data_IF_732981935079
#
_entry.id   IF_732981935079
#
_cell.length_a   1.000
_cell.length_b   1.000
_cell.length_c   1.000
_cell.angle_alpha   90.00
_cell.angle_beta   90.00
_cell.angle_gamma   90.00
#
_symmetry.space_group_name_H-M   'P 1'
#
loop_
_entity.id
_entity.type
_entity.pdbx_description
1 polymer ?
#
# COMPACT_ATOMS: atom_id res chain seq x y z
N UNK A 1 4.44 -3.10 16.80
CA UNK A 1 5.33 -2.39 16.11
C UNK A 1 5.92 -3.17 15.32
N UNK A 2 6.33 -2.54 14.03
CA UNK A 2 7.12 -4.02 13.70
C UNK A 2 8.85 -3.86 13.88
N UNK A 3 9.88 -4.42 13.79
CA UNK A 3 11.25 -4.16 14.14
C UNK A 3 11.87 -4.16 12.56
N UNK A 4 12.95 -3.37 12.27
CA UNK A 4 13.92 -3.45 11.71
C UNK A 4 13.76 -4.29 10.36
N UNK A 5 14.24 -5.53 11.06
CA UNK A 5 13.92 -6.92 9.69
C UNK A 5 12.62 -6.93 9.38
N UNK A 6 11.70 -6.59 9.82
CA UNK A 6 10.15 -7.45 9.34
C UNK A 6 10.17 -5.95 7.94
N UNK A 7 10.34 -4.46 8.86
CA UNK A 7 10.36 -3.59 7.72
C UNK A 7 10.97 -3.51 6.33
N UNK A 8 12.48 -4.01 7.09
CA UNK A 8 12.97 -4.55 5.74
C UNK A 8 12.56 -5.31 4.74
N UNK A 9 12.07 -6.94 4.88
CA UNK A 9 11.07 -7.17 4.54
C UNK A 9 9.88 -7.17 3.71
N UNK A 10 9.41 -6.16 4.20
CA UNK A 10 8.11 -5.64 3.81
C UNK A 10 8.59 -4.79 2.27
N UNK A 11 9.78 -3.99 2.36
CA UNK A 11 10.54 -3.43 1.71
C UNK A 11 10.72 -3.80 0.58
N UNK A 12 11.77 -5.01 1.02
CA UNK A 12 11.99 -6.13 -0.40
C UNK A 12 10.86 -7.09 -0.68
N UNK A 13 9.78 -7.69 -0.40
CA UNK A 13 9.07 -8.02 -0.77
C UNK A 13 8.17 -7.19 -1.66
N UNK A 14 7.79 -5.81 -1.41
CA UNK A 14 6.78 -5.26 -2.23
C UNK A 14 8.05 -4.58 -3.22
N UNK A 15 9.35 -4.41 -3.49
CA UNK A 15 9.59 -3.93 -4.10
C UNK A 15 9.91 -2.44 -4.27
N UNK A 16 8.54 -1.94 -4.61
CA UNK A 16 7.87 0.12 -5.36
C UNK A 16 9.15 0.41 -4.29
N UNK A 17 8.87 0.37 -2.91
CA UNK A 17 9.71 1.29 -1.87
C UNK A 17 10.90 1.04 -2.39
N UNK A 18 11.96 0.23 -2.45
CA UNK A 18 12.94 0.31 -2.91
C UNK A 18 13.48 1.20 -4.13
N UNK A 19 12.87 0.89 -5.60
CA UNK A 19 12.89 1.20 -6.69
C UNK A 19 12.76 2.59 -6.50
N UNK A 20 11.40 3.63 -5.46
CA UNK A 20 11.77 4.52 -5.61
C UNK A 20 12.65 5.33 -4.59
N UNK A 21 12.76 4.90 -3.93
CA UNK A 21 14.38 5.15 -2.95
C UNK A 21 15.68 5.33 -3.55
N UNK A 22 15.63 4.38 -4.78
CA UNK A 22 16.80 4.17 -5.64
C UNK A 22 17.06 5.65 -6.86
N UNK A 23 15.43 5.80 -7.21
CA UNK A 23 15.15 7.02 -7.84
C UNK A 23 15.54 8.13 -7.64
N UNK A 24 14.87 8.38 -6.01
CA UNK A 24 15.06 9.58 -5.03
C UNK A 24 17.01 10.13 -4.85
N UNK A 25 17.35 8.81 -4.92
CA UNK A 25 18.64 8.83 -4.50
C UNK A 25 20.08 9.20 -5.64
N UNK A 26 18.81 9.28 -6.57
CA UNK A 26 19.61 9.39 -8.21
C UNK A 26 20.66 8.84 -8.63
N UNK A 27 20.27 7.21 -7.97
CA UNK A 27 20.85 6.10 -8.57
C UNK A 27 20.40 5.41 -9.88
N UNK A 28 18.82 5.50 -9.93
CA UNK A 28 17.96 5.18 -11.21
C UNK A 28 17.68 6.18 -11.97
N UNK A 29 16.92 6.10 -13.31
CA UNK A 29 16.97 7.23 -13.62
C UNK A 29 15.75 7.38 -14.09
N UNK A 30 14.48 8.52 -13.65
CA UNK A 30 13.53 8.80 -13.85
C UNK A 30 12.88 9.31 -15.22
N UNK A 31 12.68 8.39 -15.79
CA UNK A 31 12.03 9.09 -17.11
C UNK A 31 10.66 8.47 -17.49
N UNK A 32 10.06 8.54 -18.43
CA UNK A 32 8.61 8.06 -18.99
C UNK A 32 8.63 6.70 -18.69
N UNK A 33 9.21 5.84 -19.41
CA UNK A 33 9.29 4.43 -18.84
C UNK A 33 9.43 3.48 -17.90
N UNK A 34 10.69 4.79 -17.10
CA UNK A 34 10.22 4.63 -15.29
C UNK A 34 8.89 4.72 -14.61
N UNK A 35 8.37 5.78 -14.88
CA UNK A 35 6.92 6.31 -14.70
C UNK A 35 5.98 5.09 -15.01
N UNK A 36 6.13 4.90 -15.84
CA UNK A 36 5.20 3.87 -16.47
C UNK A 36 4.88 2.26 -15.86
N UNK A 37 7.13 2.16 -15.74
CA UNK A 37 7.04 0.95 -14.97
C UNK A 37 6.19 0.96 -13.40
N UNK A 38 6.78 2.03 -13.18
CA UNK A 38 6.24 2.19 -11.60
C UNK A 38 4.64 1.60 -11.12
N UNK A 39 3.89 2.72 -12.39
CA UNK A 39 2.52 2.63 -12.41
C UNK A 39 1.93 0.76 -12.46
N UNK A 40 2.41 0.64 -13.64
CA UNK A 40 1.95 -1.16 -13.84
C UNK A 40 3.15 -1.85 -12.25
N UNK A 41 4.37 -2.05 -12.15
CA UNK A 41 3.57 -2.34 -10.77
C UNK A 41 3.32 -2.45 -9.64
N UNK A 42 2.51 -1.32 -9.26
CA UNK A 42 1.32 -0.87 -8.36
C UNK A 42 0.11 -1.35 -8.42
N UNK A 43 0.18 -1.32 -9.92
CA UNK A 43 -1.61 -1.86 -10.02
C UNK A 43 -2.31 -2.97 -10.37
N UNK A 44 -1.07 -3.79 -10.03
CA UNK A 44 -0.85 -5.42 -10.25
C UNK A 44 -0.99 -6.12 -8.23
N UNK A 45 -0.29 -4.44 -7.29
CA UNK A 45 -0.85 -5.38 -6.64
C UNK A 45 -2.18 -5.16 -5.91
N UNK A 46 -2.59 -5.62 -4.78
CA UNK A 46 -3.84 -6.46 -4.16
C UNK A 46 -3.81 -4.99 -3.03
N UNK A 47 -5.21 -4.14 -3.18
CA UNK A 47 -4.95 -2.89 -2.41
C UNK A 47 -4.33 -2.80 -0.85
N UNK A 48 -4.73 -3.86 0.01
CA UNK A 48 -3.39 -3.84 1.09
C UNK A 48 -1.89 -3.88 0.97
N UNK A 49 -1.25 -4.39 0.07
CA UNK A 49 0.08 -4.70 -0.60
C UNK A 49 0.37 -3.38 -1.09
N UNK A 50 -0.33 -2.34 -2.14
CA UNK A 50 -0.38 -1.40 -2.62
C UNK A 50 -0.32 -0.37 -1.87
N UNK A 51 -1.35 -0.21 -0.19
CA UNK A 51 -1.48 0.66 0.62
C UNK A 51 0.37 0.63 1.17
N UNK A 52 0.39 -0.50 1.92
CA UNK A 52 1.89 -0.34 2.56
C UNK A 52 2.94 -0.01 1.75
N UNK A 53 2.66 -0.18 0.27
CA UNK A 53 3.89 -0.03 -0.84
C UNK A 53 3.72 1.62 -0.76
N UNK A 54 2.58 2.15 -1.01
CA UNK A 54 2.74 3.69 -1.07
C UNK A 54 3.12 4.16 0.13
N UNK A 55 2.49 3.58 1.40
CA UNK A 55 2.98 4.37 2.68
C UNK A 55 4.41 4.23 2.72
N UNK A 56 5.38 3.15 2.64
CA UNK A 56 6.81 2.93 2.74
C UNK A 56 7.06 4.20 2.05
N UNK A 57 6.88 4.30 0.41
CA UNK A 57 6.87 4.99 -0.07
C UNK A 57 6.91 6.56 0.11
N UNK A 58 6.21 6.82 0.55
CA UNK A 58 5.59 8.27 0.74
C UNK A 58 6.24 8.74 2.26
N UNK A 59 6.90 7.70 3.22
CA UNK A 59 7.74 7.69 4.23
C UNK A 59 9.28 7.90 3.53
N UNK A 60 9.69 7.26 2.88
CA UNK A 60 10.75 8.00 1.74
C UNK A 60 10.81 9.15 1.83
N UNK A 61 9.88 9.76 0.81
CA UNK A 61 9.76 11.24 0.29
C UNK A 61 9.76 11.60 1.26
N UNK A 62 8.98 12.05 2.65
CA UNK A 62 8.87 12.52 3.93
C UNK A 62 10.18 12.83 4.55
N UNK A 63 10.44 11.90 4.73
CA UNK A 63 12.18 11.73 5.18
C UNK A 63 13.22 12.65 4.32
N UNK A 64 13.40 12.40 3.04
CA UNK A 64 13.98 13.39 2.28
C UNK A 64 14.03 14.71 2.40
N UNK A 65 12.72 14.97 2.34
CA UNK A 65 12.01 16.53 2.16
C UNK A 65 11.32 17.26 4.17
N UNK A 66 12.07 16.10 4.77
CA UNK A 66 11.73 16.31 6.29
C UNK A 66 11.71 18.27 6.70
N UNK A 67 11.30 18.42 7.25
CA UNK A 67 10.77 20.12 7.87
C UNK A 67 10.65 21.12 6.13
N UNK A 68 10.58 20.49 5.15
CA UNK A 68 10.56 21.19 4.03
C UNK A 68 8.80 21.81 4.01
N UNK A 69 8.01 20.87 4.71
CA UNK A 69 6.27 21.47 5.03
C UNK A 69 5.80 20.92 6.01
N UNK A 70 5.21 21.08 6.85
CA UNK A 70 4.19 20.57 7.86
C UNK A 70 3.56 19.53 7.16
N UNK A 71 3.26 19.60 6.45
CA UNK A 71 2.31 18.83 5.10
C UNK A 71 3.31 17.37 5.24
N UNK A 72 4.22 17.25 4.83
CA UNK A 72 5.37 15.93 5.05
C UNK A 72 5.49 15.55 5.84
N UNK A 73 5.01 16.07 7.21
CA UNK A 73 5.43 15.50 8.92
C UNK A 73 4.28 15.04 8.86
N UNK A 74 3.23 15.42 8.28
CA UNK A 74 1.45 14.61 8.77
C UNK A 74 1.65 13.70 7.50
N UNK A 75 2.41 13.33 6.60
CA UNK A 75 1.99 12.30 5.44
C UNK A 75 3.15 11.34 6.42
N UNK A 76 3.88 11.90 7.31
CA UNK A 76 5.25 11.14 7.88
C UNK A 76 4.39 10.44 8.94
N UNK A 77 3.78 11.22 9.31
CA UNK A 77 2.76 10.33 10.65
C UNK A 77 1.75 9.18 10.61
N UNK A 78 0.99 9.27 9.40
CA UNK A 78 -0.25 9.24 9.06
C UNK A 78 0.06 7.77 8.03
N UNK A 79 1.10 7.54 6.87
CA UNK A 79 2.13 6.42 7.04
C UNK A 79 2.84 5.38 7.81
N UNK A 80 3.47 6.08 8.91
CA UNK A 80 3.94 5.26 10.05
C UNK A 80 2.62 4.29 10.85
N UNK A 81 1.38 5.27 10.75
CA UNK A 81 0.11 4.53 11.72
C UNK A 81 -0.10 3.49 11.02
N UNK A 82 -0.02 3.43 9.42
CA UNK A 82 -0.41 2.61 8.49
C UNK A 82 0.22 1.37 8.54
N UNK A 83 1.59 1.36 8.19
CA UNK A 83 2.61 0.61 8.07
C UNK A 83 2.29 -0.17 9.53
N UNK A 84 2.52 0.74 10.42
CA UNK A 84 2.11 -0.04 12.03
C UNK A 84 0.71 -0.76 12.36
N UNK A 85 -0.02 -0.40 11.50
CA UNK A 85 -1.56 -1.45 11.86
C UNK A 85 -1.58 -2.43 10.55
N UNK A 86 -0.86 -2.46 9.65
CA UNK A 86 -0.82 -3.54 8.62
C UNK A 86 0.08 -4.07 8.39
N UNK A 87 0.97 -3.68 8.40
CA UNK A 87 2.71 -4.48 8.49
C UNK A 87 2.80 -5.67 8.95
N UNK A 88 2.54 -5.75 10.30
CA UNK A 88 2.40 -7.42 11.46
C UNK A 88 1.82 -8.50 10.67
N UNK A 89 0.05 -7.85 10.53
CA UNK A 89 -0.29 -8.80 9.38
C UNK A 89 0.11 -9.34 8.20
N UNK A 90 0.61 -8.39 8.14
CA UNK A 90 1.11 -8.72 6.11
C UNK A 90 2.77 -9.32 6.05
N UNK A 91 3.29 -9.34 6.91
CA UNK A 91 4.46 -10.23 7.09
C UNK A 91 3.87 -11.57 7.80
N UNK A 92 3.11 -11.81 8.24
CA UNK A 92 2.82 -13.04 9.33
C UNK A 92 2.48 -13.73 7.77
N UNK A 93 1.38 -13.51 6.95
CA UNK A 93 0.85 -13.57 5.83
C UNK A 93 1.98 -14.30 4.79
N UNK A 94 2.64 -12.79 4.22
CA UNK A 94 3.78 -13.50 3.70
C UNK A 94 4.97 -14.20 4.14
N UNK A 95 4.98 -14.84 5.42
CA UNK A 95 5.88 -15.79 5.88
C UNK A 95 4.98 -17.21 6.02
N UNK A 96 3.84 -17.72 5.59
CA UNK A 96 2.66 -18.90 5.23
C UNK A 96 2.72 -18.93 7.03
N UNK A 97 2.52 -17.86 7.75
CA UNK A 97 1.56 -18.29 9.58
C UNK A 97 0.49 -17.99 9.10
N UNK A 98 -0.24 -19.11 9.96
CA UNK A 98 -1.58 -19.26 10.31
C UNK A 98 -2.08 -17.64 11.11
N UNK A 99 -3.03 -16.98 10.02
CA UNK A 99 -4.01 -15.93 10.62
C UNK A 99 -4.91 -16.35 10.65
N UNK A 100 -5.97 -15.44 12.10
CA UNK A 100 -7.15 -15.65 12.80
C UNK A 100 -7.91 -14.56 11.58
N UNK A 101 -9.17 -14.89 11.09
CA UNK A 101 -9.78 -14.49 9.44
C UNK A 101 -10.52 -13.63 9.82
N UNK A 102 -10.93 -13.32 11.27
CA UNK A 102 -11.85 -12.27 12.02
C UNK A 102 -10.64 -10.93 12.19
N UNK A 103 -9.74 -10.77 12.72
CA UNK A 103 -8.27 -10.32 12.84
C UNK A 103 -8.20 -9.69 11.49
N UNK A 104 -8.32 -10.40 10.20
CA UNK A 104 -7.87 -9.72 9.50
C UNK A 104 -8.98 -8.84 8.88
N UNK A 105 -10.27 -9.32 8.67
CA UNK A 105 -11.13 -8.86 8.19
C UNK A 105 -11.10 -7.40 8.69
N UNK A 106 -11.34 -7.24 9.99
CA UNK A 106 -11.29 -6.20 11.11
C UNK A 106 -10.30 -5.06 10.41
N UNK A 107 -9.00 -5.27 10.34
CA UNK A 107 -7.85 -4.89 10.32
C UNK A 107 -8.40 -4.33 8.71
N UNK A 108 -8.70 -5.17 7.10
CA UNK A 108 -8.58 -4.96 6.11
C UNK A 108 -9.77 -4.19 5.96
N UNK A 109 -10.54 -3.71 6.30
CA UNK A 109 -12.24 -3.07 6.32
C UNK A 109 -12.00 -1.49 6.20
N UNK A 110 -10.93 -1.28 6.80
CA UNK A 110 -10.38 0.32 7.22
C UNK A 110 -9.28 0.48 5.80
N UNK A 111 -9.02 -0.68 4.67
CA UNK A 111 -8.20 -0.27 4.04
C UNK A 111 -8.60 0.81 3.20
N UNK A 112 -9.84 1.37 2.79
CA UNK A 112 -10.44 2.21 1.42
C UNK A 112 -9.79 3.32 2.64
N UNK A 113 -10.55 3.68 3.58
CA UNK A 113 -10.47 5.35 4.08
C UNK A 113 -8.63 5.17 4.35
N UNK A 114 -8.08 4.69 4.84
CA UNK A 114 -6.41 4.95 4.41
C UNK A 114 -5.59 4.58 3.69
N UNK A 115 -6.52 4.44 2.23
CA UNK A 115 -5.73 4.72 0.77
C UNK A 115 -6.76 6.17 0.32
N UNK A 116 -7.43 6.34 0.65
CA UNK A 116 -8.22 7.62 0.35
C UNK A 116 -7.23 8.64 1.02
N UNK A 117 -7.16 8.73 2.88
CA UNK A 117 -6.39 9.14 3.66
C UNK A 117 -4.48 9.64 3.00
N UNK A 118 -4.08 8.61 2.29
CA UNK A 118 -2.90 8.94 1.58
C UNK A 118 -2.97 9.52 0.39
N UNK A 119 -3.59 9.10 -0.32
CA UNK A 119 -4.30 9.50 -1.27
C UNK A 119 -4.44 11.38 -1.61
N UNK A 120 -5.10 11.84 -0.48
CA UNK A 120 -5.22 13.43 -0.09
C UNK A 120 -4.03 14.36 0.18
N UNK A 121 -2.88 13.40 1.33
CA UNK A 121 -1.91 13.74 1.52
C UNK A 121 -0.61 13.97 0.32
N UNK A 122 -0.41 12.94 -0.63
CA UNK A 122 -0.04 12.61 -1.90
C UNK A 122 -0.05 13.47 -2.42
N UNK A 123 -1.83 14.10 -2.77
CA UNK A 123 -1.66 15.46 -3.85
C UNK A 123 -1.66 17.12 -3.28
N UNK A 124 -1.92 16.80 -1.95
CA UNK A 124 -1.10 17.77 -0.96
C UNK A 124 0.44 18.08 -1.18
N UNK A 125 0.94 16.84 -1.20
CA UNK A 125 2.82 17.22 -1.09
C UNK A 125 3.16 17.02 -2.44
N UNK A 126 2.51 16.48 -3.60
CA UNK A 126 2.54 16.65 -4.86
C UNK A 126 2.53 18.05 -5.29
N UNK A 127 1.77 18.98 -4.56
CA UNK A 127 1.34 20.08 -5.25
C UNK A 127 2.56 21.21 -4.59
N UNK A 128 3.08 21.06 -3.38
CA UNK A 128 4.06 21.18 -2.85
C UNK A 128 5.22 21.28 -3.52
N UNK A 129 5.70 19.95 -3.68
CA UNK A 129 7.01 19.18 -4.58
C UNK A 129 6.74 20.18 -5.75
N UNK A 130 6.09 20.03 -6.77
CA UNK A 130 5.48 20.56 -8.08
C UNK A 130 6.87 21.76 -8.28
N UNK A 131 7.22 22.48 -7.01
CA UNK A 131 8.23 23.65 -7.30
C UNK A 131 9.21 23.53 -6.62
N UNK A 132 9.54 22.58 -6.22
CA UNK A 132 10.66 22.02 -5.39
C UNK A 132 11.55 21.30 -5.80
N UNK A 133 11.21 20.01 -6.31
CA UNK A 133 11.70 18.95 -6.89
C UNK A 133 10.47 18.41 -7.76
N UNK A 134 10.66 17.91 -9.12
CA UNK A 134 9.71 17.60 -9.89
C UNK A 134 9.56 16.23 -10.03
N UNK A 135 10.62 15.77 -10.51
CA UNK A 135 10.57 14.26 -9.89
C UNK A 135 10.05 13.57 -8.94
N UNK A 136 10.63 14.12 -7.62
CA UNK A 136 9.29 14.10 -6.47
C UNK A 136 8.31 14.26 -6.58
N UNK A 137 7.87 15.10 -7.15
CA UNK A 137 6.10 15.09 -6.80
C UNK A 137 5.54 14.52 -8.10
N UNK A 138 6.02 14.42 -9.26
CA UNK A 138 6.10 12.92 -10.50
C UNK A 138 5.58 11.63 -9.82
N UNK A 139 6.36 11.24 -8.51
CA UNK A 139 6.45 10.35 -7.81
C UNK A 139 5.50 9.96 -6.84
N UNK A 140 5.60 11.62 -6.12
CA UNK A 140 3.89 11.33 -5.49
C UNK A 140 2.77 11.71 -6.57
N UNK A 141 2.36 11.90 -7.55
CA UNK A 141 1.31 11.88 -8.46
C UNK A 141 1.59 10.87 -8.88
N UNK A 142 2.14 9.87 -9.24
CA UNK A 142 1.98 7.95 -9.26
C UNK A 142 1.46 7.51 -7.89
N UNK A 143 1.92 7.73 -7.27
CA UNK A 143 1.63 7.30 -5.68
C UNK A 143 0.14 7.65 -5.15
N UNK A 144 -0.43 8.94 -5.97
CA UNK A 144 -1.45 9.87 -5.49
C UNK A 144 -2.86 8.75 -6.46
N UNK A 145 -2.23 8.97 -7.98
CA UNK A 145 -3.24 8.27 -8.54
C UNK A 145 -3.53 6.57 -8.32
N UNK A 146 -2.67 5.55 -7.65
CA UNK A 146 -2.52 4.02 -7.43
C UNK A 146 -3.13 3.99 -6.14
N UNK A 147 -3.40 5.57 -5.07
CA UNK A 147 -3.70 5.22 -3.76
C UNK A 147 -5.50 5.18 -3.85
N UNK A 148 -6.20 6.19 -4.90
CA UNK A 148 -7.15 6.57 -5.51
C UNK A 148 -7.95 5.27 -6.07
N UNK A 149 -6.90 5.07 -7.14
CA UNK A 149 -7.64 3.40 -7.84
C UNK A 149 -7.51 2.08 -6.79
N UNK A 150 -7.02 1.95 -6.04
CA UNK A 150 -6.94 1.17 -4.88
C UNK A 150 -8.33 1.24 -3.87
N UNK A 151 -8.14 2.13 -3.61
CA UNK A 151 -9.38 2.93 -2.67
C UNK A 151 -10.77 2.18 -3.63
N UNK A 152 -11.35 2.57 -4.44
CA UNK A 152 -11.99 2.12 -5.31
C UNK A 152 -12.13 0.76 -5.49
N UNK A 153 -11.24 -0.06 -5.65
CA UNK A 153 -11.12 -1.85 -5.50
C UNK A 153 -11.42 -2.52 -4.49
N UNK A 154 -10.74 -1.66 -3.27
CA UNK A 154 -11.39 -2.37 -2.30
C UNK A 154 -12.50 -1.81 -1.49
N UNK A 155 -13.08 -0.64 -1.88
CA UNK A 155 -15.04 -0.35 -1.17
C UNK A 155 -15.64 -1.36 -2.45
N UNK A 156 -15.18 -1.32 -3.89
CA UNK A 156 -16.03 -2.60 -4.37
C UNK A 156 -15.56 -3.74 -3.46
N UNK A 157 -14.94 -4.25 -3.20
CA UNK A 157 -15.06 -5.54 -3.07
C UNK A 157 -15.14 -5.48 -1.62
N UNK A 158 -15.44 -4.52 -0.37
CA UNK A 158 -15.93 -4.49 0.76
C UNK A 158 -17.89 -4.81 0.16
N UNK A 159 -18.30 -3.60 -0.27
CA UNK A 159 -19.41 -3.67 -0.72
C UNK A 159 -20.25 -5.28 -1.19
N UNK A 160 -19.18 -5.80 -1.83
CA UNK A 160 -19.26 -7.40 -2.51
C UNK A 160 -19.79 -8.04 -1.14
N UNK A 161 -18.13 -8.57 -0.58
CA UNK A 161 -18.61 -8.77 0.68
C UNK A 161 -20.25 -8.58 1.21
N UNK A 162 -20.19 -7.59 1.97
CA UNK A 162 -21.57 -6.93 2.74
C UNK A 162 -22.83 -7.75 1.43
N UNK A 163 -23.04 -7.38 0.64
CA UNK A 163 -23.73 -7.81 0.48
C UNK A 163 -24.22 -9.67 -0.02
N UNK A 164 -23.32 -10.63 0.40
CA UNK A 164 -23.17 -11.86 -0.23
C UNK A 164 -23.28 -12.13 1.60
N UNK A 165 -23.10 -11.49 2.52
CA UNK A 165 -23.59 -11.78 3.80
C UNK A 165 -25.39 -11.77 4.21
N UNK A 166 -25.22 -10.38 3.73
CA UNK A 166 -26.80 -10.16 3.58
C UNK A 166 -28.08 -11.22 2.94
N UNK A 167 -27.09 -12.26 2.00
CA UNK A 167 -28.02 -12.66 1.22
C UNK A 167 -28.15 -14.13 1.84
N UNK A 168 -27.24 -14.52 2.96
CA UNK A 168 -27.50 -15.69 3.69
C UNK A 168 -26.41 -17.37 3.53
N UNK A 169 -25.39 -16.04 1.92
CA UNK A 169 -23.95 -17.18 1.63
C UNK A 169 -22.92 -16.67 2.66
N UNK A 170 -22.77 -17.23 4.02
CA UNK A 170 -21.59 -16.77 4.97
C UNK A 170 -20.85 -16.66 3.80
N UNK A 171 -19.21 -15.85 3.71
CA UNK A 171 -18.32 -15.66 2.71
C UNK A 171 -17.38 -17.16 3.58
N UNK A 172 -17.39 -17.75 2.70
CA UNK A 172 -16.15 -18.83 2.91
C UNK A 172 -14.73 -18.22 3.40
N UNK A 173 -14.36 -17.59 4.24
CA UNK A 173 -13.15 -17.06 4.78
C UNK A 173 -12.13 -18.38 4.67
N UNK A 174 -11.84 -19.09 4.30
CA UNK A 174 -10.66 -19.72 4.36
C UNK A 174 -9.88 -19.37 3.64
N UNK A 175 -8.07 -19.23 4.54
CA UNK A 175 -6.73 -18.81 4.13
C UNK A 175 -6.23 -19.68 3.27
N UNK A 176 -6.89 -19.54 1.58
CA UNK A 176 -6.19 -20.98 1.03
C UNK A 176 -5.14 -20.62 0.78
N UNK A 177 -4.58 -21.84 1.24
CA UNK A 177 -2.82 -21.99 0.96
C UNK A 177 -2.74 -22.57 -1.06
N UNK A 178 -2.47 -21.90 -1.02
CA UNK A 178 -2.18 -21.53 -2.93
C UNK A 178 -0.83 -22.27 -2.97
N UNK A 179 -0.14 -23.42 -3.08
CA UNK A 179 0.53 -24.25 -3.74
C UNK A 179 1.30 -23.18 -4.71
N UNK A 180 2.36 -22.95 -4.79
CA UNK A 180 3.83 -22.40 -5.29
C UNK A 180 3.50 -20.65 -5.47
N UNK A 181 4.91 -20.09 -4.87
CA UNK A 181 5.65 -19.20 -5.28
C UNK A 181 5.47 -17.93 -4.96
N UNK A 182 3.99 -17.84 -4.55
CA UNK A 182 3.23 -16.45 -4.04
C UNK A 182 2.76 -16.23 -2.72
N UNK A 183 3.46 -14.42 -2.62
CA UNK A 183 3.19 -14.19 -1.46
C UNK A 183 1.60 -13.63 -1.30
N UNK A 184 0.82 -14.47 -1.17
CA UNK A 184 -0.31 -13.80 -1.66
C UNK A 184 -1.87 -14.10 -0.26
N UNK A 185 -2.25 -13.31 -0.05
CA UNK A 185 -3.15 -13.27 1.32
C UNK A 185 -4.49 -13.92 -0.01
N UNK A 186 -4.89 -14.71 0.09
CA UNK A 186 -6.11 -15.19 -0.48
C UNK A 186 -7.08 -14.69 0.30
N UNK A 187 -8.04 -13.36 -0.35
CA UNK A 187 -9.43 -13.12 -0.15
C UNK A 187 -9.88 -14.48 -0.38
N UNK A 188 -11.08 -14.16 0.49
CA UNK A 188 -12.20 -15.30 0.33
C UNK A 188 -12.62 -15.30 -1.13
N UNK A 189 -12.63 -16.65 -2.52
CA UNK A 189 -12.65 -16.69 -3.45
C UNK A 189 -13.99 -18.06 -3.17
N UNK A 190 -15.12 -17.30 -3.85
CA UNK A 190 -16.17 -18.06 -3.96
C UNK A 190 -16.13 -19.43 -4.83
N UNK A 191 -15.57 -20.91 -4.04
CA UNK A 191 -15.53 -21.99 -4.49
C UNK A 191 -17.02 -22.35 -5.36
N UNK A 192 -16.80 -22.40 -6.49
CA UNK A 192 -18.42 -22.79 -7.34
C UNK A 192 -18.22 -24.27 -7.47
#
# INVERSE_FOLDING_TARGET
MLNDIELATLAYKLQTPMVISDILDGKETYDGDAKYALHEAISEMKPDSALLAICLSALKIANIYRNASSSMDVMSIEATRIINEYGAIWVKNANNQDLDGDEVFDTLIHTTEDLETMAELLDLNCSFLRAKDSQAASICDVLFTQAHSHAMIADAFINAADQMVVNGTVPNIQAQRSGYSDNVIQFPGASV
#
